data_IF_697508841311
#
_entry.id   IF_697508841311
#
_cell.length_a   1.000
_cell.length_b   1.000
_cell.length_c   1.000
_cell.angle_alpha   90.00
_cell.angle_beta   90.00
_cell.angle_gamma   90.00
#
_symmetry.space_group_name_H-M   'P 1'
#
loop_
_entity.id
_entity.type
_entity.pdbx_description
1 polymer ?
#
# COMPACT_ATOMS: atom_id res chain seq x y z
N UNK A 1 15.99 9.01 2.52
CA UNK A 1 16.44 9.92 1.65
C UNK A 1 17.44 10.16 3.37
N UNK A 2 18.11 11.08 3.29
CA UNK A 2 19.10 11.37 4.74
C UNK A 2 18.78 13.02 5.16
N UNK A 3 18.79 13.32 6.10
CA UNK A 3 18.90 14.42 6.79
C UNK A 3 19.06 15.36 6.57
N UNK A 4 19.49 16.58 5.84
CA UNK A 4 20.62 17.43 5.94
C UNK A 4 20.65 18.62 6.89
N UNK A 5 19.54 18.82 7.20
CA UNK A 5 19.27 20.47 8.38
C UNK A 5 17.71 20.06 8.91
N UNK A 6 17.75 20.74 10.35
CA UNK A 6 16.82 20.65 10.92
C UNK A 6 16.21 21.88 11.32
N UNK A 7 14.65 22.09 11.65
CA UNK A 7 14.17 23.39 12.14
C UNK A 7 13.92 23.42 13.31
N UNK A 8 13.80 24.91 13.25
CA UNK A 8 13.90 25.22 15.55
C UNK A 8 12.62 24.06 16.15
N UNK A 9 13.00 23.91 16.88
CA UNK A 9 11.94 23.01 17.87
C UNK A 9 12.18 21.82 17.12
N UNK A 10 12.48 21.20 16.45
CA UNK A 10 12.90 19.20 16.12
C UNK A 10 14.16 18.92 17.19
N UNK A 11 13.27 17.86 17.75
CA UNK A 11 14.68 17.26 18.38
C UNK A 11 14.97 15.86 18.45
N UNK A 12 14.06 15.39 17.34
CA UNK A 12 14.06 13.49 17.01
C UNK A 12 15.07 13.26 16.05
N UNK A 13 15.46 14.11 15.07
CA UNK A 13 16.26 14.33 14.29
C UNK A 13 17.45 15.07 13.94
N UNK A 14 18.92 14.29 13.52
CA UNK A 14 20.04 15.52 13.10
C UNK A 14 20.05 15.25 11.96
N UNK A 15 21.83 16.23 11.22
CA UNK A 15 21.93 15.81 10.34
C UNK A 15 22.49 14.53 10.17
N UNK A 16 22.25 13.85 9.41
CA UNK A 16 23.43 12.55 8.87
C UNK A 16 21.85 11.63 8.90
N UNK A 17 20.92 11.25 9.79
CA UNK A 17 19.64 10.39 10.08
C UNK A 17 19.68 10.40 8.96
N UNK A 18 19.15 8.89 8.31
CA UNK A 18 18.23 8.26 7.62
C UNK A 18 17.32 8.21 7.88
N UNK A 19 16.48 8.59 7.00
CA UNK A 19 14.53 8.33 6.76
C UNK A 19 14.12 8.05 5.86
N UNK A 20 12.66 7.80 5.98
CA UNK A 20 12.07 7.30 5.28
C UNK A 20 10.73 8.03 5.19
N UNK A 21 10.09 9.36 4.46
CA UNK A 21 9.45 10.02 4.35
C UNK A 21 7.80 9.30 4.37
N UNK A 22 7.09 9.24 5.22
CA UNK A 22 5.67 8.84 5.60
C UNK A 22 4.61 9.57 4.56
N UNK A 23 3.77 8.73 3.80
CA UNK A 23 2.72 9.83 3.35
C UNK A 23 1.83 10.58 4.67
N UNK A 24 1.30 9.94 5.56
CA UNK A 24 0.55 10.43 6.65
C UNK A 24 1.65 10.88 7.96
N UNK A 25 1.79 12.27 7.87
CA UNK A 25 2.53 12.78 9.39
C UNK A 25 1.50 12.59 10.89
N UNK A 26 2.41 12.48 11.93
CA UNK A 26 1.64 11.67 13.03
C UNK A 26 1.68 12.76 13.73
N UNK A 27 0.93 13.54 14.40
CA UNK A 27 1.17 14.98 15.28
C UNK A 27 1.44 14.13 16.73
N UNK A 28 1.20 12.67 17.25
CA UNK A 28 1.68 11.86 18.04
C UNK A 28 0.50 12.08 19.34
N UNK A 29 -0.56 13.51 19.42
CA UNK A 29 -1.43 13.63 20.48
C UNK A 29 -2.87 14.09 20.39
N UNK A 30 -2.86 13.86 19.29
CA UNK A 30 -4.33 14.09 18.33
C UNK A 30 -5.22 12.37 19.10
N UNK A 31 -6.69 12.29 19.20
CA UNK A 31 -7.07 11.64 19.53
C UNK A 31 -7.13 10.43 18.52
N UNK A 32 -6.80 10.27 17.27
CA UNK A 32 -6.19 8.77 16.33
C UNK A 32 -4.66 8.44 16.80
N UNK A 33 -3.89 9.22 17.24
CA UNK A 33 -2.49 9.16 17.10
C UNK A 33 -2.39 8.65 18.83
N UNK A 34 -3.31 9.11 19.57
CA UNK A 34 -3.47 8.38 20.74
C UNK A 34 -3.63 7.87 20.74
N UNK A 35 -5.21 7.21 20.47
CA UNK A 35 -5.41 5.53 19.95
C UNK A 35 -4.99 4.58 18.91
N UNK A 36 -3.66 4.68 18.56
CA UNK A 36 -2.46 3.90 17.54
C UNK A 36 -3.05 3.58 16.04
N UNK A 37 -4.07 4.84 15.64
CA UNK A 37 -4.38 4.90 14.56
C UNK A 37 -3.41 6.48 13.75
N UNK A 38 -2.46 6.53 13.54
CA UNK A 38 -2.04 7.65 13.39
C UNK A 38 -1.98 8.06 11.55
N UNK A 39 -2.10 6.91 10.98
CA UNK A 39 -2.38 7.30 9.53
C UNK A 39 -3.64 8.14 9.65
N UNK A 40 -4.27 8.00 9.87
CA UNK A 40 -5.23 9.21 10.20
C UNK A 40 -5.36 10.29 10.94
N UNK A 41 -4.28 10.67 11.26
CA UNK A 41 -4.34 12.10 12.26
C UNK A 41 -4.69 12.86 11.92
N UNK A 42 -5.56 13.63 13.04
CA UNK A 42 -6.58 15.12 12.59
C UNK A 42 -5.85 16.57 12.72
N UNK A 43 -4.72 15.98 13.49
CA UNK A 43 -4.18 17.53 13.32
C UNK A 43 -3.13 17.56 12.05
N UNK A 44 -2.17 16.64 11.16
CA UNK A 44 -2.10 16.85 9.86
C UNK A 44 -3.12 16.92 8.80
N UNK A 45 -3.46 17.54 7.91
CA UNK A 45 -3.99 17.36 6.55
C UNK A 45 -3.13 17.54 5.87
N UNK A 46 -3.82 16.28 4.85
CA UNK A 46 -2.85 15.99 2.98
C UNK A 46 -2.95 17.02 2.24
N UNK A 47 -2.81 18.23 2.60
CA UNK A 47 -3.52 19.36 2.10
C UNK A 47 -2.24 20.42 1.20
N UNK A 48 -2.35 21.00 0.09
CA UNK A 48 -1.34 21.46 -0.90
C UNK A 48 -0.42 22.48 -0.23
N UNK A 49 0.26 22.27 0.05
CA UNK A 49 1.63 23.53 0.62
C UNK A 49 2.47 24.28 -0.78
N UNK A 50 2.81 25.24 -0.51
CA UNK A 50 3.85 25.82 -1.54
C UNK A 50 5.29 26.30 -0.73
N UNK A 51 6.39 25.24 -0.65
CA UNK A 51 8.11 25.47 0.02
C UNK A 51 8.59 25.87 -1.38
N UNK A 52 8.23 25.23 -2.58
CA UNK A 52 9.15 25.70 -3.69
C UNK A 52 8.86 27.23 -4.57
N UNK A 53 9.67 27.81 -5.60
CA UNK A 53 9.19 28.55 -6.32
C UNK A 53 9.99 28.59 -7.82
N UNK A 54 9.54 28.46 -8.56
CA UNK A 54 10.10 28.38 -10.03
C UNK A 54 10.29 29.97 -10.74
N UNK A 55 11.18 30.51 -11.33
CA UNK A 55 10.75 32.18 -11.38
C UNK A 55 9.62 33.02 -10.73
N UNK A 56 9.74 32.53 -9.20
CA UNK A 56 9.07 33.73 -8.77
C UNK A 56 7.87 33.49 -8.41
N UNK A 57 7.03 32.14 -9.25
CA UNK A 57 6.34 31.70 -8.82
C UNK A 57 6.01 30.21 -7.68
N UNK A 58 4.92 30.45 -7.13
CA UNK A 58 4.99 29.16 -5.87
C UNK A 58 4.48 27.93 -6.73
N UNK A 59 5.35 26.88 -6.09
CA UNK A 59 4.58 25.29 -6.75
C UNK A 59 4.36 24.99 -5.43
N UNK A 60 2.63 24.39 -5.69
CA UNK A 60 2.14 23.56 -4.52
C UNK A 60 2.18 22.41 -5.03
N UNK A 61 2.73 21.65 -4.03
CA UNK A 61 2.64 20.31 -3.76
C UNK A 61 2.26 19.54 -2.52
N UNK A 62 1.80 18.06 -2.40
CA UNK A 62 1.70 17.41 -1.42
C UNK A 62 2.83 16.50 -1.29
N UNK A 63 3.53 16.47 -0.45
CA UNK A 63 4.99 15.89 0.42
C UNK A 63 5.51 15.49 -1.77
N UNK A 64 6.51 16.20 -1.54
CA UNK A 64 7.69 16.19 -3.03
C UNK A 64 8.40 15.37 -2.61
N UNK A 65 9.17 14.08 -3.62
CA UNK A 65 10.01 13.51 -3.68
C UNK A 65 10.61 12.96 -5.04
N UNK A 66 10.02 13.82 -5.92
CA UNK A 66 10.71 13.98 -7.64
C UNK A 66 11.37 15.12 -7.03
N UNK A 67 12.78 15.31 -6.53
CA UNK A 67 13.23 16.60 -6.03
C UNK A 67 14.38 15.92 -5.34
N UNK A 68 15.83 16.52 -5.57
CA UNK A 68 16.71 16.22 -5.09
C UNK A 68 17.14 16.88 -3.42
N UNK A 69 16.11 17.76 -3.07
CA UNK A 69 16.19 17.95 -1.93
C UNK A 69 14.61 18.55 -1.41
N UNK A 70 13.92 18.12 -0.14
CA UNK A 70 12.21 18.33 0.07
C UNK A 70 12.66 18.85 1.63
N UNK A 71 11.70 19.69 2.02
CA UNK A 71 11.20 20.30 2.64
C UNK A 71 9.80 19.17 3.63
N UNK A 72 10.00 18.57 4.39
CA UNK A 72 9.07 17.42 5.26
C UNK A 72 8.57 17.97 6.12
N UNK A 73 7.54 18.01 6.94
CA UNK A 73 7.30 18.07 8.56
C UNK A 73 8.24 16.87 9.06
N UNK A 74 8.83 16.95 10.26
CA UNK A 74 9.84 16.02 11.05
C UNK A 74 8.52 14.77 11.53
N UNK A 75 7.20 15.37 12.06
CA UNK A 75 6.19 14.68 11.82
C UNK A 75 6.04 13.46 10.87
N UNK A 76 6.02 13.40 9.62
CA UNK A 76 6.04 12.55 8.49
C UNK A 76 7.75 12.39 8.36
N UNK A 77 8.22 12.30 9.19
CA UNK A 77 9.90 11.44 9.19
C UNK A 77 9.54 10.33 10.10
N UNK A 78 10.47 8.90 9.65
CA UNK A 78 10.78 7.83 10.49
C UNK A 78 12.53 7.92 10.23
N UNK A 79 12.82 7.57 11.18
CA UNK A 79 14.40 7.25 11.18
C UNK A 79 14.06 5.71 11.14
N UNK A 80 15.57 5.78 10.39
CA UNK A 80 15.52 3.92 9.82
C UNK A 80 17.05 4.18 10.39
N UNK A 81 18.15 2.66 10.52
CA UNK A 81 19.07 2.62 10.71
C UNK A 81 20.14 2.76 9.85
N UNK A 82 21.27 3.12 10.32
CA UNK A 82 22.15 3.38 9.30
C UNK A 82 23.01 2.64 8.41
N UNK A 83 22.31 1.41 8.23
CA UNK A 83 22.89 0.23 7.46
C UNK A 83 21.37 -0.06 6.53
N UNK A 84 20.37 0.85 6.71
CA UNK A 84 19.53 0.38 5.64
C UNK A 84 19.46 1.06 4.32
N UNK A 85 18.96 0.50 3.10
CA UNK A 85 19.14 0.21 2.07
C UNK A 85 17.95 1.01 1.36
N UNK A 86 18.25 2.57 1.03
CA UNK A 86 17.20 3.31 0.98
C UNK A 86 16.66 3.01 -0.61
N UNK A 87 17.08 2.69 -1.78
CA UNK A 87 16.32 2.19 -2.87
C UNK A 87 15.31 1.37 -2.35
N UNK A 88 15.22 0.21 -1.68
CA UNK A 88 14.56 -0.73 -1.32
C UNK A 88 13.03 -0.29 -0.51
N UNK A 89 13.90 0.50 0.93
CA UNK A 89 13.25 0.82 1.87
C UNK A 89 12.47 2.26 1.50
N UNK A 90 12.72 2.81 0.14
CA UNK A 90 11.31 4.01 -0.31
C UNK A 90 10.35 3.40 -0.93
N UNK A 91 9.79 1.98 -0.79
CA UNK A 91 8.96 1.39 -1.52
C UNK A 91 8.20 1.11 -0.34
N UNK A 92 8.12 0.92 1.32
CA UNK A 92 7.59 1.32 2.44
C UNK A 92 6.38 2.03 3.19
N UNK A 93 6.92 3.16 2.09
CA UNK A 93 6.22 4.00 2.84
C UNK A 93 4.86 4.13 2.31
N UNK A 94 4.31 3.48 1.68
CA UNK A 94 3.29 3.81 0.13
C UNK A 94 2.94 2.00 0.08
N UNK A 95 3.06 1.83 -0.64
CA UNK A 95 2.64 0.44 -1.54
C UNK A 95 2.84 -0.64 -0.55
N UNK A 96 4.07 -0.87 0.11
CA UNK A 96 4.33 -1.99 0.86
C UNK A 96 3.65 -1.95 1.97
N UNK A 97 3.58 -0.98 3.19
CA UNK A 97 2.60 -1.17 3.94
C UNK A 97 1.09 -0.55 4.18
N UNK A 98 0.80 -0.46 2.80
CA UNK A 98 -0.71 -0.46 2.37
C UNK A 98 -1.13 -1.70 2.43
N UNK A 99 -0.29 -2.57 1.60
CA UNK A 99 -0.77 -4.17 1.24
C UNK A 99 -0.65 -4.88 2.08
N UNK A 100 0.63 -4.94 3.09
CA UNK A 100 0.74 -5.58 4.06
C UNK A 100 -0.20 -5.28 5.55
N UNK A 101 0.09 -4.17 5.72
CA UNK A 101 -1.06 -3.45 7.10
C UNK A 101 -2.35 -3.98 6.58
N UNK A 102 -2.95 -3.85 5.39
CA UNK A 102 -4.27 -4.50 5.17
C UNK A 102 -4.55 -5.35 5.61
N UNK A 103 -3.65 -6.05 5.09
CA UNK A 103 -3.66 -7.73 6.19
C UNK A 103 -4.01 -7.81 7.08
N UNK A 104 -2.58 -7.29 7.93
CA UNK A 104 -2.25 -7.44 9.30
C UNK A 104 -2.81 -6.53 10.57
N UNK A 105 -2.69 -5.39 9.83
CA UNK A 105 -3.17 -4.29 10.76
C UNK A 105 -5.00 -4.27 10.96
N UNK A 106 -5.21 -4.13 9.67
CA UNK A 106 -6.84 -3.52 9.23
C UNK A 106 -7.32 -5.11 9.52
N UNK A 107 -7.35 -6.11 8.72
CA UNK A 107 -8.47 -7.18 8.03
C UNK A 107 -8.16 -8.39 9.11
N UNK A 108 -6.72 -8.29 9.62
CA UNK A 108 -6.15 -9.33 10.74
C UNK A 108 -6.41 -10.67 10.44
N UNK A 109 -6.39 -11.28 8.99
CA UNK A 109 -6.65 -12.37 8.83
C UNK A 109 -6.35 -13.13 9.31
N UNK A 110 -6.81 -14.22 9.46
CA UNK A 110 -6.65 -15.34 10.66
C UNK A 110 -5.36 -16.49 9.46
N UNK A 111 -4.98 -17.26 10.77
CA UNK A 111 -4.01 -18.06 9.85
C UNK A 111 -4.91 -19.53 9.58
N UNK A 112 -4.33 -19.93 8.12
CA UNK A 112 -5.27 -20.59 7.17
C UNK A 112 -6.31 -20.41 6.42
N UNK A 113 -6.75 -18.81 6.69
CA UNK A 113 -8.06 -18.66 6.30
C UNK A 113 -7.30 -18.61 5.01
N UNK A 114 -9.13 -18.29 3.82
CA UNK A 114 -8.73 -18.04 2.54
C UNK A 114 -8.94 -16.72 1.76
N UNK A 115 -8.31 -15.78 1.18
CA UNK A 115 -8.16 -14.86 0.69
C UNK A 115 -8.08 -14.36 -0.84
N UNK A 116 -8.87 -13.17 -1.44
CA UNK A 116 -8.99 -12.93 -3.05
C UNK A 116 -8.35 -11.81 -2.75
N UNK A 117 -7.25 -11.29 -3.72
CA UNK A 117 -6.96 -9.76 -4.08
C UNK A 117 -7.18 -9.77 -5.57
N UNK A 118 -7.98 -8.54 -5.26
CA UNK A 118 -8.19 -7.99 -6.85
C UNK A 118 -7.31 -6.88 -7.44
N UNK A 119 -6.23 -7.38 -8.29
CA UNK A 119 -5.57 -6.37 -8.67
C UNK A 119 -4.02 -6.44 -8.23
N UNK A 120 -3.28 -7.25 -9.54
CA UNK A 120 -1.87 -7.50 -8.75
C UNK A 120 -0.66 -6.37 -8.78
N UNK A 121 -1.03 -5.36 -8.65
CA UNK A 121 -0.18 -4.07 -8.64
C UNK A 121 0.75 -3.85 -7.46
N UNK A 122 1.65 -2.65 -7.13
CA UNK A 122 2.75 -2.94 -5.99
C UNK A 122 1.82 -2.85 -4.85
N UNK A 123 0.58 -2.80 -4.68
CA UNK A 123 -0.04 -2.74 -2.71
C UNK A 123 -0.73 -3.78 -3.17
N UNK A 124 -1.25 -4.48 -4.58
CA UNK A 124 -1.82 -6.16 -4.32
C UNK A 124 -0.85 -6.93 -3.74
N UNK A 125 0.03 -7.14 -4.66
CA UNK A 125 1.51 -7.76 -4.59
C UNK A 125 1.72 -7.71 -2.78
N UNK A 126 1.40 -6.75 -2.19
CA UNK A 126 2.09 -6.55 -1.18
C UNK A 126 0.80 -6.76 -0.33
N UNK A 127 -0.56 -7.26 -0.28
CA UNK A 127 -1.12 -7.90 0.31
C UNK A 127 -0.97 -9.17 0.29
N UNK A 128 -0.79 -10.06 -1.27
CA UNK A 128 -0.24 -11.34 -1.14
C UNK A 128 0.71 -11.73 -0.02
N UNK A 129 1.80 -10.76 -0.27
CA UNK A 129 2.82 -10.65 0.98
C UNK A 129 2.34 -10.55 2.03
N UNK A 130 1.32 -9.78 2.66
CA UNK A 130 0.67 -9.95 3.89
C UNK A 130 -0.08 -11.15 3.80
N UNK A 131 -0.55 -11.51 3.53
CA UNK A 131 -1.36 -13.16 3.14
C UNK A 131 -0.22 -13.94 3.61
N UNK A 132 1.09 -14.36 3.28
CA UNK A 132 2.07 -15.23 3.81
C UNK A 132 2.12 -14.91 4.71
N UNK A 133 2.49 -13.70 5.51
CA UNK A 133 2.94 -13.55 6.59
C UNK A 133 1.65 -13.45 7.71
N UNK A 134 0.61 -13.48 7.66
CA UNK A 134 -0.53 -13.95 8.34
C UNK A 134 -0.47 -15.48 8.15
N UNK A 135 0.14 -15.98 7.43
CA UNK A 135 -0.28 -18.02 6.91
C UNK A 135 -1.66 -18.06 6.33
N UNK A 136 -1.97 -17.55 5.71
CA UNK A 136 -3.23 -18.10 5.08
C UNK A 136 -3.28 -18.47 4.22
N UNK A 137 -4.40 -19.64 3.98
CA UNK A 137 -4.42 -21.23 3.52
C UNK A 137 -4.35 -21.14 2.16
N UNK A 138 -4.86 -20.14 1.75
CA UNK A 138 -5.05 -19.91 0.20
C UNK A 138 -5.67 -18.29 0.15
N UNK A 139 -4.33 -17.71 -1.08
CA UNK A 139 -4.15 -16.48 -1.22
C UNK A 139 -4.44 -16.50 -3.22
N UNK A 140 -5.36 -16.06 -3.61
CA UNK A 140 -5.94 -16.03 -4.82
C UNK A 140 -6.11 -14.72 -5.10
N UNK A 141 -4.86 -14.89 -6.57
CA UNK A 141 -4.42 -13.65 -7.15
C UNK A 141 -5.26 -13.03 -8.32
N UNK A 142 -6.04 -12.29 -8.80
CA UNK A 142 -7.02 -11.88 -9.43
C UNK A 142 -6.59 -10.58 -10.09
N UNK A 143 -6.00 -10.46 -11.54
CA UNK A 143 -5.80 -9.29 -12.25
C UNK A 143 -5.94 -9.77 -13.95
N UNK A 144 -5.85 -8.78 -15.01
CA UNK A 144 -6.68 -9.04 -15.96
C UNK A 144 -5.15 -9.17 -17.05
N UNK A 145 -3.81 -9.05 -16.49
CA UNK A 145 -2.83 -9.09 -17.14
C UNK A 145 -2.13 -10.39 -16.53
N UNK A 146 -1.66 -11.39 -17.42
CA UNK A 146 -0.72 -12.65 -16.83
C UNK A 146 0.62 -12.94 -16.17
N UNK A 147 0.99 -11.52 -16.89
CA UNK A 147 2.48 -10.84 -16.32
C UNK A 147 2.19 -10.26 -14.86
N UNK A 148 1.17 -10.47 -14.47
CA UNK A 148 1.34 -9.45 -13.32
C UNK A 148 1.00 -11.09 -12.32
N UNK A 149 0.26 -11.44 -12.81
CA UNK A 149 -0.54 -12.91 -11.96
C UNK A 149 1.11 -14.18 -11.45
N UNK A 150 1.90 -13.85 -12.83
CA UNK A 150 3.43 -14.51 -12.59
C UNK A 150 3.90 -14.41 -11.52
N UNK A 151 3.92 -12.19 -11.60
CA UNK A 151 4.72 -11.52 -10.02
C UNK A 151 3.83 -12.08 -8.99
N UNK A 152 2.54 -11.94 -8.96
CA UNK A 152 1.69 -12.67 -7.66
C UNK A 152 2.70 -13.58 -7.25
N UNK A 153 2.61 -14.70 -8.20
CA UNK A 153 3.13 -16.51 -7.70
C UNK A 153 4.29 -16.39 -6.83
N UNK A 154 5.11 -15.54 -7.26
CA UNK A 154 6.45 -15.00 -6.89
C UNK A 154 6.64 -14.59 -5.31
N UNK A 155 5.27 -13.55 -5.34
CA UNK A 155 5.00 -13.04 -4.14
C UNK A 155 4.12 -14.19 -2.96
N UNK A 156 3.80 -15.27 -3.30
CA UNK A 156 3.20 -16.25 -2.61
C UNK A 156 1.63 -16.39 -2.85
N UNK A 157 1.04 -15.92 -3.95
CA UNK A 157 0.32 -16.47 -4.53
C UNK A 157 0.12 -17.70 -4.98
N UNK A 158 -1.17 -18.53 -4.57
CA UNK A 158 -1.28 -19.87 -4.05
C UNK A 158 -2.28 -20.36 -5.62
N UNK A 159 -3.15 -19.52 -6.20
CA UNK A 159 -4.20 -19.80 -6.94
C UNK A 159 -4.22 -18.48 -7.58
N UNK A 160 -4.77 -18.29 -9.15
CA UNK A 160 -4.70 -17.32 -9.87
C UNK A 160 -5.79 -17.31 -11.06
N UNK A 161 -6.65 -16.02 -11.62
CA UNK A 161 -7.80 -16.19 -11.90
C UNK A 161 -7.55 -14.64 -12.88
N UNK A 162 -7.50 -14.81 -14.16
CA UNK A 162 -7.27 -14.00 -14.96
C UNK A 162 -8.87 -12.96 -15.28
N UNK A 163 -9.23 -12.23 -14.93
CA UNK A 163 -10.52 -11.70 -14.92
C UNK A 163 -10.80 -11.27 -15.74
N UNK A 164 -10.02 -11.15 -17.34
CA UNK A 164 -10.56 -11.13 -18.68
C UNK A 164 -10.92 -12.13 -19.49
N UNK A 165 -10.96 -13.24 -18.81
CA UNK A 165 -10.89 -14.68 -19.37
C UNK A 165 -11.79 -15.70 -18.66
N UNK A 166 -12.10 -15.32 -17.46
CA UNK A 166 -13.16 -15.77 -16.92
C UNK A 166 -13.93 -14.54 -15.54
N UNK A 167 -14.82 -15.45 -15.26
CA UNK A 167 -15.56 -14.51 -14.05
C UNK A 167 -14.91 -14.79 -12.60
N UNK A 168 -13.96 -13.81 -12.02
CA UNK A 168 -13.57 -13.92 -10.85
C UNK A 168 -14.47 -13.83 -9.67
N UNK A 169 -15.56 -14.02 -9.80
CA UNK A 169 -16.51 -14.17 -8.79
C UNK A 169 -16.54 -15.63 -8.57
N UNK A 170 -17.39 -15.96 -9.49
CA UNK A 170 -17.52 -17.82 -9.84
C UNK A 170 -16.42 -17.97 -9.39
N UNK A 171 -14.80 -18.12 -9.71
CA UNK A 171 -13.58 -18.72 -9.87
C UNK A 171 -13.29 -19.00 -8.23
N UNK A 172 -13.46 -17.38 -7.35
CA UNK A 172 -13.36 -17.87 -6.02
C UNK A 172 -13.65 -18.57 -5.23
N UNK A 173 -15.16 -18.43 -5.56
CA UNK A 173 -16.43 -19.08 -5.16
C UNK A 173 -16.34 -21.21 -5.12
N UNK A 174 -15.30 -21.27 -6.04
CA UNK A 174 -15.41 -22.89 -6.75
C UNK A 174 -13.54 -23.09 -6.20
N UNK A 175 -12.43 -22.35 -6.05
CA UNK A 175 -11.63 -22.45 -5.20
C UNK A 175 -11.63 -22.64 -4.31
N UNK A 176 -12.69 -21.45 -3.18
CA UNK A 176 -13.25 -21.82 -2.14
C UNK A 176 -13.61 -22.95 -1.38
N UNK A 177 -14.76 -23.19 -2.13
CA UNK A 177 -16.22 -23.95 -1.75
C UNK A 177 -17.12 -23.26 -1.38
N UNK A 178 -17.38 -22.14 -1.83
CA UNK A 178 -18.16 -21.17 -0.88
C UNK A 178 -18.42 -19.65 -0.72
N UNK A 179 -17.03 -18.86 -1.49
CA UNK A 179 -16.56 -17.86 -0.75
C UNK A 179 -15.30 -17.50 -0.06
N UNK A 180 -14.25 -16.78 -0.40
CA UNK A 180 -13.28 -15.97 -0.19
C UNK A 180 -13.38 -16.48 1.86
N UNK A 181 -12.87 -16.14 2.87
CA UNK A 181 -12.89 -15.69 4.37
C UNK A 181 -12.81 -14.39 3.87
N UNK A 182 -11.92 -13.41 3.28
CA UNK A 182 -11.59 -12.13 3.12
C UNK A 182 -11.28 -12.13 1.20
N UNK A 183 -11.65 -10.78 0.92
CA UNK A 183 -11.46 -10.13 -0.03
C UNK A 183 -10.72 -8.74 0.13
N UNK A 184 -9.18 -8.41 -0.97
CA UNK A 184 -9.15 -7.47 -1.05
C UNK A 184 -9.15 -6.43 -2.54
N UNK A 185 -9.41 -5.17 -2.08
CA UNK A 185 -9.99 -5.15 -3.48
C UNK A 185 -8.54 -3.54 -3.51
N UNK A 186 -8.11 -3.51 -4.44
CA UNK A 186 -6.53 -2.86 -4.25
C UNK A 186 -6.87 -1.92 -5.70
N UNK A 187 -7.47 -2.12 -6.69
CA UNK A 187 -7.56 -0.89 -7.56
C UNK A 187 -8.01 0.36 -7.71
N UNK A 188 -9.09 0.41 -6.91
CA UNK A 188 -10.14 1.81 -7.11
C UNK A 188 -11.45 1.58 -8.00
N UNK A 189 -11.84 0.44 -8.29
CA UNK A 189 -13.17 0.96 -8.95
C UNK A 189 -14.48 0.12 -8.60
N UNK A 190 -15.18 0.93 -8.56
CA UNK A 190 -16.62 0.73 -7.54
C UNK A 190 -17.28 -0.89 -8.24
N UNK A 191 -17.33 -1.16 -9.29
CA UNK A 191 -17.25 -2.63 -10.04
C UNK A 191 -16.66 -3.60 -9.64
N UNK A 192 -15.19 -3.36 -9.00
CA UNK A 192 -14.07 -4.80 -8.30
C UNK A 192 -14.69 -4.37 -7.03
N UNK A 193 -15.32 -3.31 -6.11
CA UNK A 193 -15.75 -3.35 -4.98
C UNK A 193 -16.85 -4.00 -4.70
N UNK A 194 -17.89 -4.24 -5.91
CA UNK A 194 -18.99 -4.97 -5.87
C UNK A 194 -18.30 -6.70 -6.11
N UNK A 195 -17.66 -7.36 -6.88
CA UNK A 195 -16.88 -8.10 -7.64
C UNK A 195 -16.21 -8.87 -5.84
N UNK A 196 -15.43 -7.65 -5.32
CA UNK A 196 -14.78 -8.64 -3.72
C UNK A 196 -15.87 -8.58 -3.07
N UNK A 197 -16.70 -7.86 -2.68
CA UNK A 197 -18.03 -8.97 -1.66
C UNK A 197 -18.64 -9.68 -2.03
N UNK A 198 -19.39 -9.43 -3.44
CA UNK A 198 -19.77 -10.66 -3.78
C UNK A 198 -19.05 -12.40 -3.39
N UNK A 199 -17.85 -12.36 -3.42
CA UNK A 199 -16.81 -13.38 -3.94
C UNK A 199 -16.07 -13.97 -2.58
N UNK A 200 -16.69 -12.95 -1.38
CA UNK A 200 -16.14 -13.64 0.00
C UNK A 200 -18.07 -14.15 0.31
N UNK A 201 -17.40 -15.22 1.46
CA UNK A 201 -18.64 -16.81 1.94
C UNK A 201 -19.88 -15.31 2.57
N UNK A 202 -20.56 -16.27 3.49
CA UNK A 202 -21.31 -15.22 4.43
C UNK A 202 -20.78 -15.57 5.98
N UNK A 203 -20.69 -14.19 6.73
CA UNK A 203 -19.68 -14.19 7.61
C UNK A 203 -18.43 -13.80 7.24
N UNK A 204 -17.71 -13.42 5.73
CA UNK A 204 -16.48 -13.13 5.00
C UNK A 204 -16.34 -11.42 5.17
N UNK A 205 -15.40 -11.02 4.45
CA UNK A 205 -15.14 -9.55 4.93
C UNK A 205 -14.06 -8.92 3.83
N UNK A 206 -14.72 -8.47 2.82
CA UNK A 206 -14.43 -7.19 1.54
C UNK A 206 -13.60 -6.02 2.21
N UNK A 207 -12.46 -5.95 2.09
CA UNK A 207 -11.57 -4.44 2.54
C UNK A 207 -11.28 -3.76 1.18
N UNK A 208 -11.71 -2.47 1.52
CA UNK A 208 -11.32 -1.50 0.37
C UNK A 208 -10.19 -1.05 0.92
N UNK A 209 -9.03 -1.09 -0.14
CA UNK A 209 -7.99 -0.55 -0.57
C UNK A 209 -7.88 0.94 -1.44
N UNK A 210 -8.39 -0.15 -2.36
CA UNK A 210 -8.36 0.29 -3.63
C UNK A 210 -8.71 2.27 -3.86
N UNK A 211 -7.94 3.71 -4.05
CA UNK A 211 -8.73 4.91 -3.82
C UNK A 211 -9.94 5.32 -4.92
N UNK A 212 -11.03 5.12 -4.66
CA UNK A 212 -12.10 5.02 -5.65
C UNK A 212 -12.07 6.81 -5.97
N UNK A 213 -12.62 6.78 -7.47
CA UNK A 213 -12.91 7.93 -7.54
C UNK A 213 -13.60 9.27 -7.39
N UNK A 214 -13.26 10.22 -7.04
CA UNK A 214 -14.40 11.06 -5.98
C UNK A 214 -15.88 11.24 -6.62
N UNK A 215 -16.58 11.16 -5.71
CA UNK A 215 -17.83 11.36 -6.04
C UNK A 215 -18.68 10.53 -6.80
N UNK A 216 -17.94 8.93 -6.71
CA UNK A 216 -18.85 7.51 -6.95
C UNK A 216 -18.95 6.64 -5.75
N UNK A 217 -20.10 6.06 -6.08
CA UNK A 217 -20.69 5.61 -4.70
C UNK A 217 -20.35 3.93 -5.20
N UNK A 218 -20.33 3.03 -3.95
CA UNK A 218 -19.97 2.00 -3.97
C UNK A 218 -21.79 1.36 -3.39
N UNK A 219 -22.05 0.47 -4.29
CA UNK A 219 -23.47 -0.29 -4.06
C UNK A 219 -23.16 -1.50 -3.77
N UNK A 220 -24.15 -1.85 -2.51
CA UNK A 220 -23.97 -3.39 -2.27
C UNK A 220 -25.45 -3.92 -1.72
N UNK A 221 -25.38 -5.05 -2.04
CA UNK A 221 -26.83 -6.05 -1.82
C UNK A 221 -27.09 -6.00 -1.03
N UNK A 222 -28.58 -5.25 -0.11
CA UNK A 222 -28.63 -5.69 1.60
C UNK A 222 -28.74 -6.74 2.18
N UNK A 223 -28.58 -7.75 1.25
CA UNK A 223 -28.88 -9.10 1.81
C UNK A 223 -27.67 -9.59 2.07
N UNK A 224 -26.59 -9.27 1.50
CA UNK A 224 -24.89 -9.59 2.12
C UNK A 224 -24.76 -8.71 3.60
N UNK A 225 -25.35 -8.09 3.83
CA UNK A 225 -24.94 -7.28 5.41
C UNK A 225 -26.47 -8.05 6.12
N UNK A 226 -27.02 -8.80 5.88
CA UNK A 226 -27.79 -9.63 6.69
C UNK A 226 -27.16 -10.83 6.85
N UNK A 227 -26.10 -11.55 5.86
CA UNK A 227 -25.29 -12.56 6.04
C UNK A 227 -24.02 -12.33 6.69
N UNK A 228 -24.36 -11.32 7.54
CA UNK A 228 -22.87 -10.83 8.41
C UNK A 228 -21.50 -10.31 7.45
N UNK A 229 -21.86 -10.72 6.28
CA UNK A 229 -20.60 -10.04 5.51
C UNK A 229 -20.06 -8.68 5.92
N UNK A 230 -18.87 -8.16 5.96
CA UNK A 230 -18.57 -7.05 6.44
C UNK A 230 -17.72 -6.65 5.14
N UNK A 231 -18.27 -5.03 4.65
CA UNK A 231 -17.42 -3.98 3.90
C UNK A 231 -16.61 -3.22 4.90
N UNK A 232 -15.51 -2.98 4.67
CA UNK A 232 -14.56 -1.76 5.18
C UNK A 232 -13.62 -1.27 4.94
N UNK A 233 -12.85 -0.25 4.76
CA UNK A 233 -11.43 0.68 4.28
C UNK A 233 -10.81 0.24 5.09
N UNK A 234 -9.48 0.47 4.60
CA UNK A 234 -8.20 0.39 4.99
C UNK A 234 -7.38 1.16 4.59
N UNK A 235 -7.93 2.43 4.90
CA UNK A 235 -6.64 3.82 4.26
C UNK A 235 -5.13 3.81 5.05
N UNK A 236 -4.28 3.48 3.76
CA UNK A 236 -2.69 3.32 4.01
C UNK A 236 -2.32 1.95 4.86
N UNK A 237 -2.95 0.61 4.73
CA UNK A 237 -2.74 -0.34 5.86
C UNK A 237 -3.13 -0.15 7.16
N UNK A 238 -3.90 1.07 7.51
CA UNK A 238 -3.99 1.03 9.27
C UNK A 238 -2.74 1.49 10.25
N UNK A 239 -1.57 1.40 9.27
CA UNK A 239 -0.80 1.90 9.32
C UNK A 239 0.03 2.91 10.97
N UNK A 240 0.78 2.07 11.55
CA UNK A 240 1.62 3.48 12.29
C UNK A 240 2.90 3.91 12.02
N UNK A 241 3.32 4.25 11.15
CA UNK A 241 4.73 4.15 10.42
C UNK A 241 6.03 4.21 11.23
N UNK A 242 5.97 4.72 12.55
CA UNK A 242 7.24 4.88 12.92
C UNK A 242 7.37 3.16 14.03
N UNK A 243 6.41 2.23 13.79
CA UNK A 243 6.24 1.24 14.50
C UNK A 243 6.14 -0.04 12.72
N UNK A 244 5.41 0.12 12.53
CA UNK A 244 4.95 -0.87 10.95
C UNK A 244 6.25 -0.29 10.12
N UNK A 245 7.21 0.75 9.46
CA UNK A 245 8.36 0.90 8.40
C UNK A 245 9.52 -0.20 9.44
N UNK A 246 9.61 0.47 10.43
CA UNK A 246 10.61 -0.39 10.99
C UNK A 246 10.85 -1.81 11.00
N UNK A 247 9.43 -2.54 11.58
CA UNK A 247 9.02 -3.85 11.13
C UNK A 247 9.59 -4.57 10.29
N UNK A 248 8.95 -3.89 8.82
CA UNK A 248 8.55 -4.05 7.99
C UNK A 248 10.30 -4.44 6.95
N UNK A 249 11.03 -2.80 7.86
CA UNK A 249 12.55 -3.56 7.50
C UNK A 249 13.30 -4.21 8.18
N UNK A 250 12.99 -4.88 9.00
CA UNK A 250 13.69 -6.10 10.14
C UNK A 250 12.79 -7.42 8.58
N UNK A 251 11.81 -7.51 8.79
CA UNK A 251 11.19 -8.64 7.86
C UNK A 251 11.73 -8.85 6.72
N UNK A 252 11.99 -7.42 6.09
CA UNK A 252 12.86 -7.80 4.61
C UNK A 252 14.30 -7.79 5.15
N UNK A 253 15.16 -7.45 6.01
CA UNK A 253 16.31 -7.85 6.36
C UNK A 253 16.62 -9.82 6.97
N UNK A 254 15.55 -10.16 7.32
CA UNK A 254 15.25 -11.95 7.53
C UNK A 254 14.68 -12.24 6.22
N UNK A 255 14.54 -11.69 5.11
CA UNK A 255 14.33 -12.14 3.71
C UNK A 255 12.59 -13.10 3.97
N UNK A 256 11.82 -12.43 4.94
CA UNK A 256 10.84 -13.22 5.11
C UNK A 256 9.43 -12.18 4.13
N UNK A 257 9.80 -10.75 3.41
CA UNK A 257 9.53 -9.89 2.54
C UNK A 257 10.12 -9.63 1.29
N UNK A 258 9.81 -9.48 0.29
CA UNK A 258 10.45 -8.74 -0.79
C UNK A 258 10.06 -7.76 -1.52
N UNK A 259 11.23 -7.24 -1.37
CA UNK A 259 11.23 -5.80 -2.00
C UNK A 259 12.18 -5.34 -3.41
N UNK A 260 13.37 -6.52 -3.50
CA UNK A 260 14.00 -6.06 -4.83
C UNK A 260 13.28 -6.86 -5.72
N UNK A 261 12.20 -8.13 -5.22
CA UNK A 261 11.53 -8.31 -6.71
C UNK A 261 10.28 -7.50 -7.03
N UNK A 262 9.58 -6.84 -6.14
CA UNK A 262 8.84 -4.95 -6.83
C UNK A 262 9.42 -4.73 -7.21
N UNK A 263 10.59 -4.34 -7.61
CA UNK A 263 11.64 -2.86 -8.54
C UNK A 263 11.98 -3.81 -9.73
N UNK A 264 10.92 -3.93 -10.66
CA UNK A 264 11.09 -3.89 -12.01
C UNK A 264 12.37 -3.45 -12.63
N UNK A 265 12.23 -1.80 -12.35
CA UNK A 265 13.53 -1.36 -12.88
C UNK A 265 13.83 0.46 -12.20
N UNK A 266 15.36 0.34 -11.94
CA UNK A 266 16.17 1.90 -11.70
C UNK A 266 16.18 2.60 -12.81
N UNK A 267 15.79 4.44 -12.78
CA UNK A 267 15.69 4.88 -13.62
C UNK A 267 16.67 6.33 -12.83
N UNK A 268 17.18 7.27 -13.59
CA UNK A 268 17.48 8.32 -12.99
C UNK A 268 16.50 9.10 -12.77
N UNK A 269 16.31 10.67 -12.06
CA UNK A 269 15.50 11.71 -12.44
C UNK A 269 14.79 12.31 -13.51
N UNK A 270 15.84 12.49 -14.74
CA UNK A 270 15.74 13.26 -15.81
C UNK A 270 14.64 11.91 -16.22
N UNK A 271 14.36 10.78 -16.54
CA UNK A 271 13.68 9.81 -17.05
C UNK A 271 12.54 9.54 -16.51
N UNK A 272 11.99 10.75 -15.45
CA UNK A 272 10.59 10.60 -14.47
C UNK A 272 9.43 10.44 -15.53
N UNK A 273 9.53 10.80 -16.98
CA UNK A 273 8.61 10.88 -17.75
C UNK A 273 8.12 9.45 -18.05
N UNK A 274 9.03 8.87 -18.39
CA UNK A 274 9.54 7.48 -19.25
C UNK A 274 9.15 6.85 -18.40
N UNK A 275 9.55 6.87 -16.78
CA UNK A 275 8.76 5.98 -15.47
C UNK A 275 7.13 5.97 -15.16
N UNK A 276 6.67 7.31 -15.85
CA UNK A 276 5.28 7.66 -15.83
C UNK A 276 4.65 7.07 -17.21
N UNK A 277 5.48 6.93 -18.23
CA UNK A 277 4.90 5.96 -19.46
C UNK A 277 4.98 4.61 -19.27
N UNK A 278 6.30 3.85 -18.59
CA UNK A 278 5.72 2.53 -18.31
C UNK A 278 4.88 2.29 -17.46
N UNK A 279 4.58 2.76 -16.19
CA UNK A 279 3.51 2.85 -14.95
C UNK A 279 2.43 2.45 -15.68
N UNK A 280 2.05 3.71 -17.12
CA UNK A 280 0.76 3.76 -17.24
C UNK A 280 0.67 2.80 -18.28
N UNK A 281 1.64 2.14 -18.73
CA UNK A 281 1.31 0.81 -20.29
C UNK A 281 1.64 -0.76 -19.26
N UNK A 282 1.75 -0.43 -18.04
CA UNK A 282 1.41 -1.14 -16.84
C UNK A 282 2.45 -2.65 -17.15
N UNK A 283 3.79 -1.94 -17.51
CA UNK A 283 4.75 -2.86 -17.99
C UNK A 283 5.96 -3.31 -16.40
N UNK A 284 5.28 -2.20 -15.20
CA UNK A 284 6.69 -2.34 -14.29
C UNK A 284 5.34 -2.39 -12.62
N UNK A 285 5.90 -2.71 -11.79
CA UNK A 285 5.35 -2.65 -10.90
C UNK A 285 5.79 -1.97 -9.63
N UNK A 286 7.07 -1.63 -9.86
CA UNK A 286 7.22 -0.20 -9.15
C UNK A 286 8.93 -0.15 -10.04
N UNK A 287 8.84 1.24 -10.38
CA UNK A 287 10.30 1.74 -10.45
C UNK A 287 11.08 2.62 -9.66
N UNK A 288 11.98 2.63 -9.64
CA UNK A 288 12.94 3.43 -8.41
C UNK A 288 13.38 4.64 -8.96
N UNK A 289 13.20 5.80 -9.01
CA UNK A 289 14.14 6.71 -9.33
C UNK A 289 15.29 7.29 -8.20
N UNK A 290 16.60 6.80 -8.98
CA UNK A 290 17.96 6.96 -8.28
C UNK A 290 18.41 8.53 -8.42
N UNK A 291 18.72 8.70 -7.50
CA UNK A 291 20.10 10.25 -7.38
C UNK A 291 21.18 10.23 -7.59
N UNK A 292 22.02 11.09 -8.37
CA UNK A 292 23.33 10.44 -8.40
C UNK A 292 24.22 11.57 -7.27
#
# INVERSE_FOLDING_TARGET
GVVRAVGEGVRNFAPGDKIILSLDAMCGSCRNCSNGRPALCETHRMEPVSRYRQNGEPIYHVRPTFVEQTLALADACVKVPDDTQLEQACLISCGVITGIGAVVNRAQVETGASMAVFGCGGVGLNVIQGGVLAAAGKIIAVDTVDYKLELAEQMGATHFVNSAKEDPVQRIIEITGGGADYAFEVVGFPAIVRQAIDSVRMTGTAVVVGVQPTGQDVSVEGWHLLEDRTLMGAFHGAARPRVDFLWILDLYKQGKIKLDELISRYRPLDEINEAFADMKAGKVARSVLVFD
#
